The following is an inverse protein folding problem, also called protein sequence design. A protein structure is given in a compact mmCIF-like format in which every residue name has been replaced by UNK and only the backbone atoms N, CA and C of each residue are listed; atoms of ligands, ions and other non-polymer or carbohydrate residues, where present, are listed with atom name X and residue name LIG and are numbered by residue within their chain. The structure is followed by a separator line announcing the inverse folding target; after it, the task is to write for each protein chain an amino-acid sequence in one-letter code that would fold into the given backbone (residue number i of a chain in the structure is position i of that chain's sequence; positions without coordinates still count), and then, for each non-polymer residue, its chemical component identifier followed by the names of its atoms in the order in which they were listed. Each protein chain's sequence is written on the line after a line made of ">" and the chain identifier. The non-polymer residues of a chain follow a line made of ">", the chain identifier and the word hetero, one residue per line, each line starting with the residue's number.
data_IF_837951173659
#
_entry.id   IF_837951173659
#
_cell.length_a   1.000
_cell.length_b   1.000
_cell.length_c   1.000
_cell.angle_alpha   90.00
_cell.angle_beta   90.00
_cell.angle_gamma   90.00
#
_symmetry.space_group_name_H-M   'P 1'
#
loop_
_entity.id
_entity.type
_entity.pdbx_description
1 polymer ?
#
# COMPACT_ATOMS: atom_id res chain seq x y z
N UNK A 1 63.56 19.86 39.94
CA UNK A 1 63.40 21.06 39.43
C UNK A 1 62.74 21.43 38.41
N UNK A 2 62.19 22.63 38.45
CA UNK A 2 61.20 22.99 37.59
C UNK A 2 61.13 23.37 35.89
N UNK A 3 60.23 22.98 35.58
CA UNK A 3 59.04 23.34 35.08
C UNK A 3 59.52 24.03 33.39
N UNK A 4 58.61 23.58 32.61
CA UNK A 4 58.50 24.64 31.28
C UNK A 4 57.18 24.09 29.75
N UNK A 5 56.06 23.51 30.17
CA UNK A 5 55.36 24.11 29.51
C UNK A 5 55.45 24.53 28.03
N UNK A 6 54.37 23.70 27.29
CA UNK A 6 53.16 24.71 26.22
C UNK A 6 52.40 23.89 25.81
N UNK A 7 51.19 24.31 25.10
CA UNK A 7 49.82 23.92 24.83
C UNK A 7 49.42 22.98 23.82
N UNK A 8 48.21 22.74 24.01
CA UNK A 8 47.10 22.10 22.94
C UNK A 8 46.59 23.09 21.72
N UNK A 9 46.03 22.32 20.64
CA UNK A 9 44.87 22.26 21.04
C UNK A 9 44.26 20.88 19.87
N UNK A 10 42.84 20.54 20.03
CA UNK A 10 42.22 19.79 19.08
C UNK A 10 42.15 20.39 18.16
N UNK A 11 41.73 19.50 16.61
CA UNK A 11 40.83 19.89 15.67
C UNK A 11 39.99 18.52 15.42
N UNK A 12 38.77 18.80 14.80
CA UNK A 12 37.61 17.43 14.05
C UNK A 12 38.26 18.52 12.33
N UNK A 13 38.27 17.30 11.93
CA UNK A 13 37.35 16.99 10.76
C UNK A 13 37.76 15.83 9.96
N UNK A 14 36.55 14.94 9.36
CA UNK A 14 36.01 14.13 8.33
C UNK A 14 36.59 15.00 6.50
N UNK A 15 36.94 14.05 5.39
CA UNK A 15 35.47 13.93 4.97
C UNK A 15 35.67 12.61 4.28
N UNK A 16 34.88 11.06 3.77
CA UNK A 16 33.96 11.29 2.89
C UNK A 16 34.60 11.48 1.83
N UNK A 17 34.67 10.12 0.83
CA UNK A 17 34.38 9.94 -0.63
C UNK A 17 34.37 8.08 -0.06
N UNK A 18 33.90 7.22 -0.57
CA UNK A 18 33.02 7.48 -2.01
C UNK A 18 31.97 6.35 -2.42
N UNK A 19 30.63 6.84 -1.88
CA UNK A 19 29.45 5.84 -2.34
C UNK A 19 29.24 5.81 -3.51
N UNK A 20 29.27 4.68 -5.03
CA UNK A 20 28.80 5.10 -6.10
C UNK A 20 28.29 3.50 -6.28
N UNK A 21 26.96 3.06 -5.88
CA UNK A 21 26.01 2.13 -7.01
C UNK A 21 24.89 1.64 -6.40
N UNK A 22 23.83 2.08 -6.75
CA UNK A 22 22.05 1.45 -6.47
C UNK A 22 21.54 2.82 -6.00
N UNK A 23 21.03 2.94 -6.58
CA UNK A 23 19.62 3.42 -6.14
C UNK A 23 19.16 3.79 -7.43
N UNK A 24 18.59 3.45 -8.54
CA UNK A 24 17.55 3.62 -9.42
C UNK A 24 16.31 4.03 -8.68
N UNK A 25 15.72 5.04 -8.46
CA UNK A 25 14.65 5.36 -7.04
C UNK A 25 12.84 5.37 -7.80
N UNK A 26 12.83 3.61 -6.90
CA UNK A 26 10.98 3.69 -7.36
C UNK A 26 10.29 4.53 -6.34
N UNK A 27 10.09 5.74 -6.56
CA UNK A 27 9.03 6.55 -6.23
C UNK A 27 7.81 6.34 -6.99
N UNK A 28 6.96 5.57 -5.52
CA UNK A 28 5.76 5.32 -6.35
C UNK A 28 4.16 5.09 -5.66
N UNK A 29 3.44 5.42 -5.05
CA UNK A 29 2.54 5.51 -4.12
C UNK A 29 1.51 4.10 -4.71
N UNK A 30 1.74 3.39 -3.35
CA UNK A 30 1.38 2.13 -3.51
C UNK A 30 -0.05 2.24 -3.24
N UNK A 31 -1.16 1.33 -3.72
CA UNK A 31 -1.99 1.14 -3.09
C UNK A 31 -2.27 -0.82 -2.45
N UNK A 32 -2.23 -0.27 -1.17
CA UNK A 32 -2.14 -1.80 -0.71
C UNK A 32 -3.51 -2.60 -0.47
N UNK A 33 -3.52 -3.76 -1.08
CA UNK A 33 -4.49 -4.90 -0.67
C UNK A 33 -3.87 -5.92 -0.42
N UNK A 34 -3.67 -6.60 0.94
CA UNK A 34 -3.37 -7.29 1.47
C UNK A 34 -3.38 -8.05 0.76
N UNK A 35 -2.57 -9.58 0.54
CA UNK A 35 -2.34 -10.47 -0.24
C UNK A 35 -1.08 -11.43 0.36
N UNK A 36 -1.27 -12.91 0.21
CA UNK A 36 -0.35 -13.90 0.68
C UNK A 36 1.01 -13.32 0.71
N UNK A 37 1.91 -13.37 1.24
CA UNK A 37 2.98 -12.09 0.81
C UNK A 37 3.95 -12.89 -0.14
N UNK A 38 3.74 -13.42 -1.02
CA UNK A 38 4.80 -14.14 -2.05
C UNK A 38 4.61 -13.47 -3.15
N UNK A 39 3.88 -12.83 -3.66
CA UNK A 39 3.87 -11.80 -4.95
C UNK A 39 3.80 -10.74 -4.61
N UNK A 40 5.08 -10.21 -4.91
CA UNK A 40 5.64 -8.68 -5.08
C UNK A 40 5.31 -8.18 -6.45
N UNK A 41 4.45 -8.71 -7.14
CA UNK A 41 4.53 -8.27 -8.38
C UNK A 41 3.26 -6.67 -8.13
N UNK A 42 4.02 -5.72 -9.08
CA UNK A 42 3.46 -4.55 -9.07
C UNK A 42 3.23 -4.19 -10.57
N UNK A 43 2.15 -3.32 -10.66
CA UNK A 43 1.48 -2.78 -11.46
C UNK A 43 1.68 -1.29 -11.84
N UNK A 44 1.67 -0.73 -12.84
CA UNK A 44 2.34 0.73 -12.83
C UNK A 44 0.64 1.36 -13.74
N UNK A 45 0.24 1.73 -12.99
CA UNK A 45 -0.78 2.94 -13.97
C UNK A 45 0.25 3.96 -14.91
N UNK A 46 0.02 4.44 -15.99
CA UNK A 46 0.65 5.15 -17.24
C UNK A 46 -0.68 6.37 -17.37
N UNK A 47 -1.50 6.01 -17.16
CA UNK A 47 -2.52 7.01 -18.18
C UNK A 47 -4.07 7.14 -17.23
N UNK A 48 -4.64 8.28 -17.13
CA UNK A 48 -5.22 9.10 -16.85
C UNK A 48 -6.65 8.20 -16.71
N UNK A 49 -7.19 7.86 -18.08
CA UNK A 49 -8.07 6.97 -18.01
C UNK A 49 -7.77 5.56 -17.12
N UNK A 50 -7.33 4.98 -17.11
CA UNK A 50 -6.84 4.06 -16.00
C UNK A 50 -6.88 4.57 -14.92
N UNK A 51 -6.24 5.92 -14.17
CA UNK A 51 -6.72 6.25 -13.03
C UNK A 51 -8.43 6.68 -12.96
N UNK A 52 -8.90 7.16 -13.71
CA UNK A 52 -10.30 7.31 -13.71
C UNK A 52 -11.03 5.77 -12.96
N UNK A 53 -10.74 4.95 -13.98
CA UNK A 53 -11.36 3.31 -13.71
C UNK A 53 -10.99 2.78 -12.69
N UNK A 54 -10.23 3.46 -11.96
CA UNK A 54 -9.53 2.72 -10.56
C UNK A 54 -10.03 3.71 -9.26
N UNK A 55 -10.31 5.05 -9.42
CA UNK A 55 -10.73 5.78 -8.68
C UNK A 55 -12.45 5.97 -8.09
N UNK A 56 -13.07 4.62 -8.08
CA UNK A 56 -14.49 3.88 -7.77
C UNK A 56 -14.24 3.71 -6.64
N UNK A 57 -15.08 3.75 -5.73
CA UNK A 57 -14.91 3.22 -4.07
C UNK A 57 -15.18 1.53 -4.29
N UNK A 58 -16.18 1.02 -5.32
CA UNK A 58 -16.54 -0.06 -5.09
C UNK A 58 -15.37 -0.71 -6.00
N UNK A 59 -14.37 -0.17 -7.07
CA UNK A 59 -13.58 -1.01 -7.51
C UNK A 59 -11.98 -1.03 -6.70
N UNK A 60 -12.24 -0.38 -6.19
CA UNK A 60 -10.92 -0.21 -4.95
C UNK A 60 -11.43 -1.37 -3.80
N UNK A 61 -12.29 -1.41 -3.65
CA UNK A 61 -12.94 -2.35 -2.88
C UNK A 61 -12.98 -3.84 -3.29
N UNK A 62 -13.65 -3.97 -4.35
CA UNK A 62 -13.21 -5.69 -5.29
C UNK A 62 -11.66 -5.44 -5.44
N UNK A 63 -10.74 -5.03 -5.92
CA UNK A 63 -9.40 -4.95 -6.17
C UNK A 63 -9.06 -5.28 -4.76
N UNK A 64 -9.06 -4.74 -3.66
CA UNK A 64 -8.52 -5.38 -2.38
C UNK A 64 -9.00 -6.46 -1.79
N UNK A 65 -10.28 -7.03 -2.15
CA UNK A 65 -10.80 -8.46 -1.75
C UNK A 65 -10.12 -9.17 -2.71
N UNK A 66 -9.94 -9.30 -3.89
CA UNK A 66 -9.37 -10.11 -5.12
C UNK A 66 -7.79 -10.45 -4.40
N UNK A 67 -7.40 -9.28 -3.95
CA UNK A 67 -5.76 -9.68 -3.14
C UNK A 67 -6.05 -10.06 -2.20
N UNK A 68 -7.04 -9.98 -0.93
CA UNK A 68 -7.28 -10.22 0.63
C UNK A 68 -7.21 -11.67 0.55
N UNK A 69 -8.32 -12.04 -0.22
CA UNK A 69 -8.73 -13.25 -0.24
C UNK A 69 -8.57 -14.20 -1.64
N UNK A 70 -7.45 -13.80 -2.42
CA UNK A 70 -7.34 -14.45 -3.45
C UNK A 70 -8.26 -14.37 -4.65
N UNK A 71 -8.64 -15.70 -5.18
CA UNK A 71 -9.58 -15.78 -6.95
C UNK A 71 -11.04 -15.96 -6.15
N UNK A 72 -11.89 -15.39 -6.68
CA UNK A 72 -13.04 -14.73 -6.02
C UNK A 72 -14.29 -14.87 -7.30
N UNK A 73 -15.25 -15.18 -7.10
CA UNK A 73 -16.48 -14.87 -8.09
C UNK A 73 -17.14 -13.58 -7.94
N UNK A 74 -17.67 -13.18 -8.90
CA UNK A 74 -18.78 -12.11 -8.77
C UNK A 74 -19.89 -12.39 -7.48
N UNK A 75 -20.32 -13.60 -8.11
CA UNK A 75 -21.48 -13.92 -6.96
C UNK A 75 -21.20 -13.79 -5.38
N UNK A 76 -19.99 -14.47 -4.56
CA UNK A 76 -19.03 -14.26 -3.59
C UNK A 76 -18.52 -12.47 -3.23
N UNK A 77 -18.38 -12.03 -4.25
CA UNK A 77 -17.91 -10.63 -3.89
C UNK A 77 -19.01 -9.71 -3.35
N UNK A 78 -20.13 -9.65 -4.26
CA UNK A 78 -21.35 -9.26 -3.94
C UNK A 78 -22.04 -9.38 -2.68
N UNK A 79 -21.79 -10.43 -2.45
CA UNK A 79 -22.38 -11.35 -0.91
C UNK A 79 -21.71 -10.39 0.12
N UNK A 80 -20.36 -10.19 -0.22
CA UNK A 80 -19.15 -9.25 0.44
C UNK A 80 -19.76 -7.68 0.36
N UNK A 81 -19.83 -7.21 -0.31
CA UNK A 81 -19.89 -5.62 -0.93
C UNK A 81 -21.74 -5.02 -0.86
N UNK A 82 -22.38 -6.15 -0.15
CA UNK A 82 -23.98 -5.79 -0.28
C UNK A 82 -24.78 -5.34 -1.46
N UNK A 83 -23.71 -5.75 -2.66
CA UNK A 83 -24.00 -5.16 -4.27
C UNK A 83 -24.57 -6.25 -5.00
N UNK A 84 -25.81 -6.02 -5.96
CA UNK A 84 -25.94 -7.38 -7.18
C UNK A 84 -25.22 -8.37 -8.03
N UNK A 85 -25.09 -9.48 -8.62
CA UNK A 85 -23.64 -9.70 -9.07
C UNK A 85 -23.81 -9.56 -9.95
N UNK A 86 -24.63 -9.02 -10.90
CA UNK A 86 -24.66 -8.11 -12.04
C UNK A 86 -23.78 -6.56 -12.14
N UNK A 87 -23.81 -5.75 -11.09
CA UNK A 87 -23.46 -4.85 -10.93
C UNK A 87 -21.99 -4.78 -10.22
N UNK A 88 -21.52 -6.39 -10.18
CA UNK A 88 -20.01 -6.75 -9.53
C UNK A 88 -19.40 -6.74 -11.08
N UNK A 89 -20.24 -7.73 -11.71
CA UNK A 89 -19.72 -8.32 -12.84
C UNK A 89 -19.39 -7.25 -14.06
N UNK A 90 -20.10 -6.00 -13.93
CA UNK A 90 -19.44 -4.39 -14.72
C UNK A 90 -18.07 -4.30 -14.32
N UNK A 91 -18.42 -4.10 -13.02
CA UNK A 91 -17.04 -3.51 -11.79
C UNK A 91 -15.87 -3.83 -12.10
N UNK A 92 -15.94 -5.41 -12.34
CA UNK A 92 -15.01 -6.37 -12.22
C UNK A 92 -14.42 -6.47 -14.16
N UNK A 93 -15.06 -6.39 -15.05
CA UNK A 93 -15.08 -5.56 -16.17
C UNK A 93 -14.20 -4.69 -16.50
N UNK A 94 -14.56 -3.78 -15.84
CA UNK A 94 -13.32 -1.82 -15.90
C UNK A 94 -12.02 -2.72 -15.16
N UNK A 95 -12.21 -2.99 -14.53
CA UNK A 95 -10.58 -3.12 -14.03
C UNK A 95 -9.66 -4.81 -14.43
N UNK A 96 -11.00 -5.61 -15.48
CA UNK A 96 -9.60 -6.25 -15.85
C UNK A 96 -9.70 -5.76 -17.14
N UNK A 97 -10.52 -4.39 -17.69
CA UNK A 97 -10.00 -3.63 -19.22
C UNK A 97 -8.64 -2.89 -18.62
N UNK A 98 -8.53 -2.48 -17.58
CA UNK A 98 -7.03 -1.86 -17.59
C UNK A 98 -6.34 -3.00 -17.19
N UNK A 99 -6.70 -4.20 -17.15
CA UNK A 99 -5.34 -5.40 -16.67
C UNK A 99 -5.25 -4.94 -14.95
N UNK A 100 -6.03 -4.83 -14.25
CA UNK A 100 -5.49 -4.91 -12.69
C UNK A 100 -6.30 -6.33 -11.95
N UNK A 101 -7.41 -6.85 -12.95
CA UNK A 101 -7.58 -8.30 -12.63
C UNK A 101 -7.80 -8.87 -13.73
N UNK A 102 -7.40 -10.36 -13.45
CA UNK A 102 -8.00 -11.02 -14.80
C UNK A 102 -8.42 -12.41 -14.17
N UNK A 103 -9.27 -13.34 -15.37
CA UNK A 103 -9.57 -14.63 -14.91
C UNK A 103 -9.08 -15.73 -14.53
N UNK A 104 -9.48 -16.24 -13.55
CA UNK A 104 -8.74 -17.52 -12.65
C UNK A 104 -8.61 -18.72 -12.93
N UNK A 105 -7.73 -19.67 -12.66
CA UNK A 105 -8.48 -21.04 -13.13
C UNK A 105 -9.61 -21.09 -12.05
N UNK A 106 -10.61 -22.30 -12.39
CA UNK A 106 -11.81 -22.55 -11.89
C UNK A 106 -11.88 -23.55 -10.25
N UNK A 107 -12.01 -22.87 -9.25
CA UNK A 107 -11.96 -23.23 -7.61
C UNK A 107 -12.84 -24.35 -7.25
N UNK A 108 -13.99 -24.58 -8.58
CA UNK A 108 -14.96 -25.69 -8.19
C UNK A 108 -15.17 -26.14 -9.26
N UNK A 109 -16.08 -27.37 -9.50
CA UNK A 109 -16.44 -28.47 -10.72
C UNK A 109 -17.46 -27.58 -11.09
N UNK A 110 -18.13 -26.22 -10.74
CA UNK A 110 -19.38 -26.21 -11.43
C UNK A 110 -18.61 -25.12 -12.62
N UNK A 111 -18.56 -25.45 -14.34
CA UNK A 111 -17.94 -24.53 -15.05
C UNK A 111 -18.73 -23.62 -15.61
N UNK A 112 -19.92 -23.35 -14.90
CA UNK A 112 -20.23 -21.84 -14.91
C UNK A 112 -19.86 -20.76 -14.46
N UNK A 113 -18.94 -20.86 -13.05
CA UNK A 113 -18.45 -19.95 -12.06
C UNK A 113 -17.17 -19.36 -13.03
N UNK A 114 -17.56 -18.39 -13.07
CA UNK A 114 -16.08 -17.24 -13.50
C UNK A 114 -15.70 -17.05 -12.39
N UNK A 115 -14.05 -17.18 -12.55
CA UNK A 115 -13.47 -16.58 -10.96
C UNK A 115 -12.51 -15.52 -11.67
N UNK A 116 -12.43 -14.57 -10.58
CA UNK A 116 -11.20 -13.66 -11.26
C UNK A 116 -10.41 -13.42 -9.86
N UNK A 117 -9.15 -13.42 -10.33
CA UNK A 117 -7.83 -12.85 -9.11
C UNK A 117 -7.27 -11.52 -9.87
N UNK A 118 -6.89 -10.93 -8.49
CA UNK A 118 -5.80 -9.68 -8.85
C UNK A 118 -4.36 -10.37 -9.77
N UNK A 119 -4.51 -9.24 -10.80
CA UNK A 119 -2.64 -9.78 -11.66
C UNK A 119 -1.58 -9.49 -10.75
N UNK A 120 -1.05 -8.27 -10.22
CA UNK A 120 -0.63 -7.95 -8.89
C UNK A 120 -0.96 -7.58 -7.83
N UNK A 121 -0.23 -7.38 -6.33
CA UNK A 121 -0.40 -7.56 -5.00
C UNK A 121 -0.07 -5.81 -4.72
N UNK A 122 0.25 -5.37 -5.61
CA UNK A 122 0.80 -3.86 -5.21
C UNK A 122 0.50 -2.47 -7.03
N UNK A 123 -0.97 -1.79 -6.97
CA UNK A 123 -0.81 -0.79 -8.12
C UNK A 123 0.16 0.58 -7.65
N UNK A 124 1.11 0.84 -8.38
CA UNK A 124 1.58 2.26 -8.30
C UNK A 124 1.50 3.10 -9.39
N UNK A 125 1.77 4.46 -9.24
CA UNK A 125 2.24 5.45 -10.11
C UNK A 125 3.23 6.24 -8.91
N UNK A 126 3.43 7.50 -9.98
CA UNK A 126 4.95 9.00 -9.65
C UNK A 126 3.72 9.43 -9.81
N UNK A 127 3.34 10.71 -8.76
CA UNK A 127 2.66 11.52 -8.96
C UNK A 127 3.58 13.15 -9.45
N UNK A 128 4.99 12.80 -9.37
CA UNK A 128 5.58 13.85 -10.00
C UNK A 128 5.26 14.27 -11.43
N UNK A 129 5.08 12.87 -12.11
CA UNK A 129 5.33 12.23 -13.42
C UNK A 129 4.22 13.37 -13.90
N UNK A 130 3.34 13.09 -13.49
CA UNK A 130 1.33 13.72 -13.74
C UNK A 130 1.65 15.63 -13.59
N UNK A 131 2.81 15.89 -12.90
CA UNK A 131 2.00 17.25 -12.44
C UNK A 131 2.21 18.39 -14.15
N UNK A 132 3.15 18.12 -15.21
CA UNK A 132 2.93 18.34 -16.41
C UNK A 132 1.78 18.42 -17.11
N UNK A 133 1.26 17.28 -17.04
CA UNK A 133 -0.06 17.31 -17.66
C UNK A 133 -1.47 17.34 -16.43
N UNK A 134 -2.41 18.24 -17.08
CA UNK A 134 -3.61 18.61 -16.27
C UNK A 134 -4.63 17.63 -16.37
N UNK A 135 -4.53 16.71 -17.32
CA UNK A 135 -5.50 15.82 -17.37
C UNK A 135 -5.41 14.28 -16.17
N UNK A 136 -4.10 14.39 -16.64
CA UNK A 136 -3.13 13.05 -15.53
C UNK A 136 -3.42 13.47 -14.04
N UNK A 137 -3.16 14.83 -13.47
CA UNK A 137 -2.82 15.45 -11.94
C UNK A 137 -4.40 15.33 -11.92
N UNK A 138 -5.59 15.70 -12.37
CA UNK A 138 -7.01 15.22 -12.11
C UNK A 138 -7.22 14.22 -11.96
N UNK A 139 -7.20 13.48 -12.79
CA UNK A 139 -7.20 11.70 -12.85
C UNK A 139 -6.36 11.35 -11.52
N UNK A 140 -4.77 11.62 -11.38
CA UNK A 140 -4.60 10.82 -10.03
C UNK A 140 -5.01 11.52 -8.91
N UNK A 141 -5.53 12.69 -8.57
CA UNK A 141 -6.14 13.11 -7.58
C UNK A 141 -7.43 12.87 -7.10
N UNK A 142 -8.37 12.45 -8.01
CA UNK A 142 -9.55 11.47 -7.73
C UNK A 142 -9.15 10.64 -7.65
N UNK A 143 -8.16 9.79 -8.09
CA UNK A 143 -8.03 8.67 -7.69
C UNK A 143 -7.32 8.86 -6.18
N UNK A 144 -6.70 9.43 -6.09
CA UNK A 144 -5.76 9.70 -4.24
C UNK A 144 -6.78 9.94 -3.39
N UNK A 145 -8.06 11.01 -3.38
CA UNK A 145 -8.87 10.96 -2.99
C UNK A 145 -9.91 10.02 -2.31
N UNK A 146 -9.83 8.90 -3.13
CA UNK A 146 -11.09 7.89 -3.63
C UNK A 146 -10.65 6.87 -2.60
N UNK A 147 -8.95 6.55 -2.51
CA UNK A 147 -8.19 5.96 -1.60
C UNK A 147 -8.16 6.70 -0.19
N UNK A 148 -7.81 7.79 -0.15
CA UNK A 148 -7.97 8.52 1.20
C UNK A 148 -9.61 8.14 1.68
N UNK A 149 -10.76 8.40 1.30
CA UNK A 149 -11.66 7.60 1.52
C UNK A 149 -12.09 6.18 1.95
N UNK A 150 -11.67 5.61 1.60
CA UNK A 150 -10.89 4.28 1.42
C UNK A 150 -10.43 3.87 2.65
N UNK A 151 -9.46 4.07 3.14
CA UNK A 151 -8.58 4.39 4.31
C UNK A 151 -8.74 4.76 5.38
N UNK A 152 -9.92 5.89 5.43
CA UNK A 152 -10.70 6.74 6.63
C UNK A 152 -12.15 5.57 6.53
N UNK A 153 -12.69 4.84 5.68
CA UNK A 153 -13.87 4.20 6.22
C UNK A 153 -13.37 2.92 6.78
N UNK A 154 -11.78 2.12 6.84
CA UNK A 154 -11.20 1.57 7.51
C UNK A 154 -11.03 1.03 8.19
N UNK A 155 -10.87 2.95 8.74
CA UNK A 155 -10.32 3.17 10.39
C UNK A 155 -11.25 3.24 11.01
N UNK A 156 -12.32 4.06 10.47
CA UNK A 156 -13.84 3.79 10.97
C UNK A 156 -14.46 2.62 11.58
N UNK A 157 -14.10 1.54 10.36
CA UNK A 157 -14.73 -0.23 11.37
C UNK A 157 -14.03 -0.46 12.03
N UNK A 158 -12.67 -0.40 12.41
CA UNK A 158 -11.72 -0.58 13.11
C UNK A 158 -12.01 -0.24 14.60
N UNK A 159 -12.10 1.40 15.00
CA UNK A 159 -13.02 1.84 15.99
C UNK A 159 -13.76 1.43 16.04
N UNK A 160 -14.97 0.93 14.98
CA UNK A 160 -16.41 0.98 15.92
C UNK A 160 -15.93 -0.76 16.64
N UNK A 161 -15.18 -1.29 15.66
CA UNK A 161 -14.83 -3.01 15.90
C UNK A 161 -14.06 -2.92 17.42
N UNK A 162 -13.50 -2.14 17.94
CA UNK A 162 -12.05 -1.99 19.22
C UNK A 162 -13.26 -2.74 20.02
N UNK A 163 -13.90 -2.40 20.72
CA UNK A 163 -15.02 -2.59 21.70
C UNK A 163 -15.06 -4.23 22.48
N UNK A 164 -14.89 -4.92 20.56
CA UNK A 164 -15.31 -6.53 20.64
C UNK A 164 -13.69 -7.00 20.40
N UNK A 165 -13.05 -6.14 20.06
CA UNK A 165 -11.30 -7.11 19.80
C UNK A 165 -10.54 -7.04 21.49
N UNK A 166 -9.99 -8.52 20.92
CA UNK A 166 -9.18 -8.94 22.04
C UNK A 166 -8.30 -8.05 22.52
N UNK A 167 -7.89 -7.91 24.19
CA UNK A 167 -6.91 -6.69 24.59
C UNK A 167 -5.80 -6.85 23.94
N UNK A 168 -5.03 -8.01 23.79
CA UNK A 168 -4.05 -7.75 23.38
C UNK A 168 -3.43 -7.44 21.69
N UNK A 169 -4.49 -7.67 21.12
CA UNK A 169 -4.88 -6.92 19.90
C UNK A 169 -4.72 -5.51 19.87
N UNK A 170 -6.00 -5.19 20.68
CA UNK A 170 -5.87 -3.36 20.90
C UNK A 170 -4.59 -3.09 21.35
N UNK A 171 -3.98 -3.44 22.54
CA UNK A 171 -2.51 -3.00 23.16
C UNK A 171 -1.46 -2.78 21.94
N UNK A 172 -1.53 -4.09 21.22
CA UNK A 172 -0.38 -3.82 20.09
C UNK A 172 -0.68 -2.86 18.97
N UNK A 173 -1.77 -2.62 18.83
CA UNK A 173 -2.24 -1.52 17.88
C UNK A 173 -1.71 0.10 18.05
N UNK A 174 -1.12 0.31 17.00
CA UNK A 174 -0.32 2.00 16.81
C UNK A 174 -1.15 2.45 15.99
N UNK A 175 -1.27 4.04 16.69
CA UNK A 175 -1.70 4.83 16.07
C UNK A 175 -0.94 6.55 16.72
N UNK A 176 -1.09 7.17 15.95
CA UNK A 176 0.22 8.57 16.31
C UNK A 176 0.27 9.35 15.06
N UNK A 177 -0.32 11.09 15.02
CA UNK A 177 0.47 11.98 13.99
C UNK A 177 1.32 12.57 14.67
N UNK A 178 2.12 12.81 14.23
CA UNK A 178 3.60 13.66 14.58
C UNK A 178 3.90 14.64 13.31
N UNK A 179 3.87 16.24 13.93
CA UNK A 179 4.99 17.22 12.53
C UNK A 179 5.90 17.26 13.09
N UNK A 180 6.76 16.91 11.87
CA UNK A 180 8.18 16.76 11.42
C UNK A 180 8.70 18.04 10.79
N UNK A 181 9.60 18.31 11.07
CA UNK A 181 10.67 19.73 10.47
C UNK A 181 11.63 19.05 9.19
N UNK A 182 11.56 18.65 8.36
CA UNK A 182 12.66 17.91 7.64
C UNK A 182 13.09 18.27 6.31
N UNK A 183 14.12 18.81 5.85
CA UNK A 183 14.49 18.64 4.19
C UNK A 183 13.81 17.90 3.10
N UNK A 184 14.26 17.76 2.08
CA UNK A 184 14.12 16.64 1.05
C UNK A 184 14.51 15.87 0.85
N UNK A 185 15.92 15.99 1.16
CA UNK A 185 16.70 15.13 1.73
C UNK A 185 16.12 13.62 2.91
N UNK A 186 15.93 14.31 3.62
CA UNK A 186 15.80 14.04 4.93
C UNK A 186 14.38 13.24 4.82
N UNK A 187 13.32 13.59 4.06
CA UNK A 187 12.15 13.45 3.92
C UNK A 187 12.23 11.99 2.89
N UNK A 188 13.01 12.22 1.88
CA UNK A 188 13.19 11.22 1.09
C UNK A 188 14.01 10.17 1.82
N UNK A 189 15.36 10.32 3.05
CA UNK A 189 15.42 9.30 3.35
C UNK A 189 14.60 8.40 4.72
N UNK A 190 14.11 9.04 5.70
CA UNK A 190 12.20 9.02 6.15
C UNK A 190 11.44 8.05 5.56
N UNK A 191 10.92 8.31 3.86
CA UNK A 191 10.14 7.46 3.14
C UNK A 191 10.83 6.34 2.76
N UNK A 192 12.41 5.95 2.72
CA UNK A 192 13.55 5.29 2.36
C UNK A 192 12.64 4.15 3.71
N UNK A 193 13.28 4.41 4.70
CA UNK A 193 13.50 3.94 5.88
C UNK A 193 11.95 3.22 6.68
N UNK A 194 10.67 3.81 6.08
CA UNK A 194 9.19 3.75 6.38
C UNK A 194 9.04 2.52 5.51
N UNK A 195 9.50 2.71 3.87
CA UNK A 195 9.47 1.67 3.05
C UNK A 195 10.17 0.29 3.50
N UNK A 196 11.00 0.31 3.71
CA UNK A 196 12.37 -0.70 4.42
C UNK A 196 11.53 -1.39 5.98
N UNK A 197 11.25 -0.48 6.61
CA UNK A 197 10.48 -1.00 7.99
C UNK A 197 8.95 -2.39 7.07
N UNK A 198 8.30 -1.27 6.52
CA UNK A 198 7.08 -2.13 5.87
C UNK A 198 7.27 -3.72 5.37
N UNK A 199 8.54 -3.27 4.17
CA UNK A 199 8.75 -4.72 3.48
C UNK A 199 9.37 -5.74 4.57
N UNK A 200 10.35 -5.35 5.72
CA UNK A 200 9.82 -6.64 6.82
C UNK A 200 8.82 -6.98 7.42
N UNK A 201 8.13 -6.20 7.47
CA UNK A 201 6.56 -6.97 8.04
C UNK A 201 5.92 -7.51 7.23
N UNK A 202 6.02 -7.28 5.83
CA UNK A 202 5.46 -8.18 4.92
C UNK A 202 5.81 -8.93 4.50
N UNK A 203 7.33 -9.59 4.92
CA UNK A 203 8.46 -10.34 4.63
C UNK A 203 7.89 -11.22 6.31
N UNK A 204 7.58 -10.76 6.92
CA UNK A 204 7.46 -11.78 8.59
C UNK A 204 5.81 -11.90 7.99
N UNK A 205 4.50 -11.47 7.50
CA UNK A 205 3.90 -11.92 7.23
C UNK A 205 3.74 -13.54 6.19
N UNK A 206 4.85 -13.37 5.52
CA UNK A 206 4.54 -14.15 4.54
C UNK A 206 5.15 -15.71 5.02
N UNK A 207 5.44 -15.45 6.26
CA UNK A 207 6.51 -16.29 6.71
C UNK A 207 4.80 -17.63 7.62
N UNK A 208 3.87 -16.69 7.81
CA UNK A 208 2.98 -17.49 8.38
C UNK A 208 2.34 -18.57 8.00
N UNK A 209 1.17 -19.19 8.02
CA UNK A 209 0.30 -20.28 7.46
C UNK A 209 -1.00 -19.08 6.74
N UNK A 210 -1.23 -19.71 5.21
CA UNK A 210 -2.09 -19.28 4.68
C UNK A 210 -3.42 -19.26 5.73
N UNK A 211 -3.79 -20.82 5.99
CA UNK A 211 -4.84 -21.24 6.85
C UNK A 211 -4.96 -20.49 8.31
N UNK A 212 -4.29 -19.96 8.42
CA UNK A 212 -4.87 -19.19 9.83
C UNK A 212 -3.90 -19.55 11.20
N UNK A 213 -3.72 -21.12 11.14
CA UNK A 213 -3.28 -21.77 12.18
C UNK A 213 -2.85 -21.19 13.36
N UNK A 214 -1.48 -20.47 13.15
CA UNK A 214 -0.65 -19.71 14.08
C UNK A 214 -0.80 -18.69 14.71
N UNK A 215 -2.44 -18.20 14.60
CA UNK A 215 -2.69 -16.77 15.19
C UNK A 215 -2.54 -15.38 14.40
N UNK A 216 -1.89 -15.62 13.41
CA UNK A 216 -1.37 -14.31 12.60
C UNK A 216 -2.64 -14.17 11.92
N UNK A 217 -3.33 -12.19 12.21
CA UNK A 217 -4.41 -11.86 12.02
C UNK A 217 -3.92 -10.86 10.85
N UNK A 218 -4.67 -10.16 9.83
CA UNK A 218 -5.22 -9.31 9.11
C UNK A 218 -4.67 -8.14 9.52
N UNK A 219 -3.81 -7.55 9.05
CA UNK A 219 -3.05 -6.06 10.02
C UNK A 219 -3.04 -4.70 8.72
N UNK A 220 -3.98 -3.75 9.10
CA UNK A 220 -4.31 -2.95 8.20
C UNK A 220 -2.67 -1.63 8.34
N UNK A 221 -1.69 -1.53 7.65
CA UNK A 221 -1.26 -0.25 7.70
C UNK A 221 -1.49 0.36 6.90
N UNK A 222 -1.58 1.95 7.37
CA UNK A 222 -1.24 2.93 6.47
C UNK A 222 -0.59 3.98 7.05
N UNK A 223 0.40 4.88 6.20
CA UNK A 223 1.01 5.55 6.45
C UNK A 223 1.01 6.87 5.64
N UNK A 224 1.24 8.17 5.43
CA UNK A 224 1.31 8.71 4.95
C UNK A 224 2.42 10.24 5.58
N UNK A 225 3.21 10.61 4.38
CA UNK A 225 4.27 11.54 4.75
C UNK A 225 4.57 12.86 3.71
N UNK A 226 3.80 13.90 4.02
CA UNK A 226 3.82 14.91 2.97
C UNK A 226 4.19 16.62 3.25
N UNK A 227 4.44 17.42 2.62
CA UNK A 227 4.77 18.63 2.91
C UNK A 227 3.11 19.22 3.27
N UNK A 228 2.99 19.99 4.62
CA UNK A 228 1.89 20.70 4.86
C UNK A 228 1.62 21.91 3.65
N UNK A 229 0.51 21.95 3.41
CA UNK A 229 -0.01 23.28 2.05
C UNK A 229 0.76 24.60 2.50
#
# INVERSE_FOLDING_TARGET
>A
MRVRRRSAPTDTSRPAENAQRVLRNDRCSYIVGGMTPRDTRRTTLTSAASMRVLAHPTRLRLLGLLRELGPQTAAQLGDIVDEAPGTISYHLGKLASIALIEPAEAQSSDQREHWWQATTALTSWEPADLLDDPDQLAASASLQKSIAQAYAARYTDYIDATPNLPRDWVAAAASGDRSLRLTVEELTAMRAELEALVDRWVETGAAHDPAGSDGAEPVVLVYQAYRRP
#
